data_IF_794263937656
#
_entry.id   IF_794263937656
#
_cell.length_a   1.000
_cell.length_b   1.000
_cell.length_c   1.000
_cell.angle_alpha   90.00
_cell.angle_beta   90.00
_cell.angle_gamma   90.00
#
_symmetry.space_group_name_H-M   'P 1'
#
loop_
_entity.id
_entity.type
_entity.pdbx_description
1 polymer ?
#
# COMPACT_ATOMS: atom_id res chain seq x y z
N UNK A 1 9.01 60.21 -36.93
CA UNK A 1 7.74 59.93 -36.04
C UNK A 1 8.64 59.40 -35.28
N UNK A 2 8.57 60.12 -33.60
CA UNK A 2 8.90 59.14 -32.47
C UNK A 2 10.04 58.62 -31.84
N UNK A 3 11.07 59.10 -31.56
CA UNK A 3 12.34 58.40 -30.41
C UNK A 3 11.48 58.35 -29.27
N UNK A 4 12.16 58.07 -28.18
CA UNK A 4 12.32 58.02 -26.54
C UNK A 4 12.72 57.14 -26.14
N UNK A 5 14.47 56.89 -25.95
CA UNK A 5 15.38 57.37 -24.99
C UNK A 5 15.35 57.37 -23.24
N UNK A 6 15.64 56.13 -22.63
CA UNK A 6 16.73 56.39 -21.52
C UNK A 6 15.75 56.34 -20.14
N UNK A 7 16.58 55.63 -19.37
CA UNK A 7 16.86 55.76 -17.47
C UNK A 7 16.03 55.35 -16.68
N UNK A 8 16.15 54.76 -15.73
CA UNK A 8 17.34 54.88 -14.34
C UNK A 8 17.64 53.54 -13.42
N UNK A 9 18.70 53.72 -12.66
CA UNK A 9 19.58 52.90 -12.12
C UNK A 9 18.62 53.01 -10.70
N UNK A 10 18.63 51.57 -9.68
CA UNK A 10 18.37 52.08 -8.29
C UNK A 10 19.47 50.23 -7.97
N UNK A 11 20.52 50.83 -7.64
CA UNK A 11 21.40 49.76 -6.16
C UNK A 11 20.62 50.39 -4.78
N UNK A 12 20.58 49.30 -4.29
CA UNK A 12 20.28 49.72 -2.71
C UNK A 12 19.45 48.63 -1.48
N UNK A 13 20.92 48.14 -0.72
CA UNK A 13 20.43 47.80 0.43
C UNK A 13 20.13 46.58 0.65
N UNK A 14 20.37 45.22 1.04
CA UNK A 14 20.95 44.94 1.79
C UNK A 14 20.38 44.97 3.36
N UNK A 15 19.24 43.78 3.90
CA UNK A 15 19.39 43.41 5.19
C UNK A 15 19.66 41.94 5.25
N UNK A 16 20.13 41.34 6.32
CA UNK A 16 20.63 40.42 6.80
C UNK A 16 19.40 40.12 7.57
N UNK A 17 19.50 38.42 7.28
CA UNK A 17 18.83 37.41 7.77
C UNK A 17 19.36 36.44 8.58
N UNK A 18 20.05 36.03 9.68
CA UNK A 18 20.24 35.11 10.49
C UNK A 18 19.92 35.69 11.69
N UNK A 19 19.87 34.45 12.92
CA UNK A 19 18.97 33.42 13.49
C UNK A 19 18.58 33.17 14.13
N UNK A 20 17.69 32.81 14.52
CA UNK A 20 17.21 32.45 16.00
C UNK A 20 15.38 32.73 16.72
N UNK A 21 14.94 31.15 17.69
CA UNK A 21 14.24 31.36 18.41
C UNK A 21 13.19 29.71 18.73
N UNK A 22 14.35 29.07 19.82
CA UNK A 22 13.64 27.56 19.55
C UNK A 22 12.11 27.82 20.11
N UNK A 23 11.67 26.54 19.22
CA UNK A 23 10.31 26.09 18.99
C UNK A 23 9.98 25.04 20.20
N UNK A 24 10.34 25.31 21.49
CA UNK A 24 9.86 24.61 22.97
C UNK A 24 8.51 24.20 22.66
N UNK A 25 7.99 22.81 22.12
CA UNK A 25 6.80 22.14 22.30
C UNK A 25 7.04 21.56 23.53
N UNK A 26 5.83 22.09 24.19
CA UNK A 26 4.96 22.12 25.58
C UNK A 26 4.60 20.78 25.41
N UNK A 27 4.42 19.63 26.50
CA UNK A 27 3.79 18.71 26.33
C UNK A 27 2.47 18.75 26.69
N UNK A 28 1.27 18.70 26.36
CA UNK A 28 -0.24 18.39 27.15
C UNK A 28 -0.53 16.99 27.41
N UNK A 29 0.13 16.92 29.17
CA UNK A 29 -1.21 15.64 29.63
C UNK A 29 -2.37 16.29 29.44
N UNK A 30 -3.46 15.87 28.94
CA UNK A 30 -4.67 15.69 29.45
C UNK A 30 -5.72 14.56 29.54
N UNK A 31 -5.82 14.29 30.88
CA UNK A 31 -6.85 12.61 30.80
C UNK A 31 -8.37 13.47 31.45
N UNK A 32 -9.86 12.92 31.00
CA UNK A 32 -10.92 13.16 31.25
C UNK A 32 -11.63 13.60 30.50
N UNK A 33 -13.16 13.20 30.08
CA UNK A 33 -13.50 12.42 30.92
C UNK A 33 -15.12 11.56 29.81
N UNK A 34 -15.73 10.35 30.85
CA UNK A 34 -16.76 9.96 30.15
C UNK A 34 -18.05 10.69 30.55
N UNK A 35 -19.00 10.68 29.55
CA UNK A 35 -20.06 11.36 29.74
C UNK A 35 -21.41 10.21 29.22
N UNK A 36 -22.02 9.71 30.17
CA UNK A 36 -23.06 8.66 30.00
C UNK A 36 -24.15 9.54 29.36
N UNK A 37 -24.95 9.10 28.13
CA UNK A 37 -26.15 9.34 28.30
C UNK A 37 -27.26 8.21 28.05
N UNK A 38 -28.18 7.74 29.22
CA UNK A 38 -29.09 6.92 29.33
C UNK A 38 -30.19 7.37 28.87
N UNK A 39 -31.54 6.49 28.83
CA UNK A 39 -33.25 6.61 28.69
C UNK A 39 -33.08 6.43 27.25
N UNK A 40 -34.09 5.97 26.64
CA UNK A 40 -35.50 4.85 27.30
C UNK A 40 -35.72 3.94 26.54
N UNK A 41 -36.54 2.76 27.05
CA UNK A 41 -37.45 1.62 26.54
C UNK A 41 -38.25 2.04 25.95
N UNK A 42 -38.69 1.12 24.89
CA UNK A 42 -40.04 1.25 24.59
C UNK A 42 -40.18 -0.80 23.77
N UNK A 43 -40.93 -1.55 24.74
CA UNK A 43 -41.62 -2.74 24.79
C UNK A 43 -42.20 -3.45 24.26
N UNK A 44 -41.81 -4.55 23.75
CA UNK A 44 -42.65 -5.45 23.42
C UNK A 44 -42.68 -6.87 23.34
N UNK A 45 -43.08 -8.11 23.86
CA UNK A 45 -43.20 -9.09 24.53
C UNK A 45 -43.75 -9.87 23.48
N UNK A 46 -43.20 -10.90 22.80
CA UNK A 46 -43.83 -12.23 22.69
C UNK A 46 -42.17 -13.44 23.36
N UNK A 47 -43.60 -14.46 24.11
CA UNK A 47 -42.69 -15.36 24.73
C UNK A 47 -42.80 -16.49 24.06
N UNK A 48 -41.35 -17.49 23.56
CA UNK A 48 -41.38 -18.32 22.86
C UNK A 48 -40.67 -19.43 24.10
N UNK A 49 -40.68 -20.06 25.09
CA UNK A 49 -40.03 -21.28 25.45
C UNK A 49 -39.12 -22.00 24.55
N UNK A 50 -37.89 -22.16 24.24
CA UNK A 50 -37.05 -23.45 24.09
C UNK A 50 -36.07 -23.33 24.59
N UNK A 51 -35.53 -24.26 25.83
CA UNK A 51 -34.53 -24.91 26.11
C UNK A 51 -33.78 -25.44 24.69
N UNK A 52 -32.71 -25.00 24.64
CA UNK A 52 -31.20 -26.17 23.99
C UNK A 52 -30.08 -25.57 23.90
N UNK A 53 -29.23 -26.33 24.64
CA UNK A 53 -27.84 -26.38 24.31
C UNK A 53 -26.96 -25.22 24.05
N UNK A 54 -25.67 -24.58 24.97
CA UNK A 54 -24.72 -24.66 24.48
C UNK A 54 -24.10 -25.39 23.44
N UNK A 55 -23.70 -24.80 22.44
CA UNK A 55 -22.61 -25.40 21.54
C UNK A 55 -21.92 -24.26 20.50
N UNK A 56 -20.58 -24.15 20.30
CA UNK A 56 -19.99 -23.48 19.01
C UNK A 56 -20.27 -22.22 18.64
N UNK A 57 -19.51 -21.25 18.87
CA UNK A 57 -19.01 -20.02 18.53
C UNK A 57 -18.40 -20.73 16.70
N UNK A 58 -19.30 -20.60 16.27
CA UNK A 58 -18.70 -21.32 15.22
C UNK A 58 -18.42 -20.09 13.58
N UNK A 59 -17.08 -20.15 14.12
CA UNK A 59 -16.13 -19.12 13.22
C UNK A 59 -16.60 -18.78 11.46
N UNK A 60 -17.41 -18.06 11.62
CA UNK A 60 -17.77 -17.30 10.29
C UNK A 60 -16.35 -16.89 9.21
N UNK A 61 -15.97 -18.28 8.77
CA UNK A 61 -15.37 -17.73 7.47
C UNK A 61 -16.53 -17.67 6.34
N UNK A 62 -16.09 -16.11 5.87
CA UNK A 62 -17.11 -15.67 5.11
C UNK A 62 -16.41 -16.46 3.68
N UNK A 63 -18.06 -16.60 2.61
CA UNK A 63 -18.01 -17.29 1.63
C UNK A 63 -16.97 -16.60 0.50
N UNK A 64 -16.05 -17.73 -0.26
CA UNK A 64 -15.60 -16.89 -1.66
C UNK A 64 -13.81 -16.71 -0.76
N UNK A 65 -13.80 -16.86 0.05
CA UNK A 65 -12.33 -16.35 0.95
C UNK A 65 -11.59 -17.67 0.90
N UNK A 66 -11.14 -18.59 0.38
CA UNK A 66 -10.03 -19.67 0.48
C UNK A 66 -8.83 -18.93 1.31
N UNK A 67 -8.33 -19.45 2.23
CA UNK A 67 -7.54 -18.29 2.94
C UNK A 67 -6.35 -19.60 2.29
N UNK A 68 -6.00 -18.88 1.03
CA UNK A 68 -4.65 -18.99 0.92
C UNK A 68 -2.93 -18.38 1.82
N UNK A 69 -2.92 -18.67 2.49
CA UNK A 69 -2.02 -18.07 2.92
C UNK A 69 -0.85 -18.95 2.60
N UNK A 70 0.08 -18.18 1.01
CA UNK A 70 1.26 -18.90 0.60
C UNK A 70 1.98 -18.06 0.36
N UNK A 71 2.95 -17.69 0.84
CA UNK A 71 4.50 -17.73 0.29
C UNK A 71 5.37 -18.02 1.51
N UNK A 72 6.09 -18.68 1.47
CA UNK A 72 7.41 -18.60 2.35
C UNK A 72 8.80 -19.35 1.50
N UNK A 73 10.15 -18.68 1.22
CA UNK A 73 11.32 -18.92 1.86
C UNK A 73 12.14 -17.60 1.79
N UNK A 74 13.15 -17.46 2.71
CA UNK A 74 13.83 -18.97 3.47
C UNK A 74 14.29 -19.41 5.23
N UNK A 75 13.76 -20.14 5.34
CA UNK A 75 14.83 -20.55 6.63
C UNK A 75 14.34 -22.44 6.97
N UNK A 76 15.33 -23.35 6.42
CA UNK A 76 15.30 -24.90 6.35
C UNK A 76 14.50 -25.47 7.35
N UNK A 77 13.60 -25.22 8.30
CA UNK A 77 12.51 -25.54 9.03
C UNK A 77 11.38 -25.72 8.82
N UNK A 78 10.83 -26.05 8.10
CA UNK A 78 9.27 -26.37 8.36
C UNK A 78 8.74 -27.28 8.60
N UNK A 79 8.37 -27.30 9.98
CA UNK A 79 7.56 -28.37 11.28
C UNK A 79 6.42 -27.64 11.15
N UNK A 80 5.80 -28.47 10.55
CA UNK A 80 4.22 -28.61 11.41
C UNK A 80 3.46 -27.58 11.38
N UNK A 81 2.09 -27.64 10.37
CA UNK A 81 1.29 -26.27 10.09
C UNK A 81 0.08 -26.54 11.65
N UNK A 82 -0.55 -25.83 12.31
CA UNK A 82 -1.39 -25.64 13.39
C UNK A 82 -1.93 -24.92 12.91
N UNK A 83 -2.57 -25.06 12.25
CA UNK A 83 -3.88 -23.65 11.28
C UNK A 83 -4.32 -22.66 12.24
N UNK A 84 -4.43 -23.27 13.47
CA UNK A 84 -5.18 -22.23 14.75
C UNK A 84 -4.42 -21.28 15.02
N UNK A 85 -2.65 -21.50 14.87
CA UNK A 85 -1.36 -20.71 15.57
C UNK A 85 -1.14 -19.97 14.83
N UNK A 86 -0.97 -19.88 13.54
CA UNK A 86 -0.77 -19.00 12.25
C UNK A 86 -1.65 -17.68 12.30
N UNK A 87 -3.19 -18.06 12.51
CA UNK A 87 -4.06 -16.55 12.51
C UNK A 87 -3.33 -15.76 13.16
N UNK A 88 -2.72 -15.99 14.38
CA UNK A 88 -2.54 -15.20 15.71
C UNK A 88 -0.96 -13.72 15.39
N UNK A 89 -0.48 -14.18 14.48
CA UNK A 89 0.72 -13.06 14.42
C UNK A 89 -0.21 -12.34 13.57
N UNK A 90 -1.29 -12.38 12.55
CA UNK A 90 -2.12 -11.44 11.73
C UNK A 90 -2.91 -10.86 12.01
N UNK A 91 -3.00 -10.63 14.11
CA UNK A 91 -4.56 -10.20 14.93
C UNK A 91 -3.98 -8.80 15.13
N UNK A 92 -2.86 -8.52 14.93
CA UNK A 92 -2.42 -7.18 15.90
C UNK A 92 -1.33 -6.31 14.90
N UNK A 93 -2.40 -5.95 13.46
CA UNK A 93 -0.95 -5.29 12.56
C UNK A 93 -1.44 -3.61 12.94
N UNK A 94 -0.39 -2.98 12.45
CA UNK A 94 -0.83 -1.68 12.63
C UNK A 94 -1.04 -0.79 11.49
N UNK A 95 -0.85 -1.67 10.52
CA UNK A 95 -1.55 -1.50 8.84
C UNK A 95 -1.87 -2.62 7.95
N UNK A 96 -2.64 -2.57 7.45
CA UNK A 96 -2.69 -3.30 5.92
C UNK A 96 -2.36 -2.78 4.43
N UNK A 97 -1.09 -2.88 3.83
CA UNK A 97 -0.76 -2.33 2.87
C UNK A 97 -1.21 -2.74 1.67
N UNK A 98 -1.73 -2.27 0.48
CA UNK A 98 -2.37 -3.72 -0.48
C UNK A 98 -1.81 -2.56 -1.74
N UNK A 99 -1.49 -3.06 -2.75
CA UNK A 99 -0.78 -2.85 -3.77
C UNK A 99 -1.93 -3.16 -5.01
N UNK A 100 -2.27 -1.86 -5.65
CA UNK A 100 -3.19 -2.08 -6.66
C UNK A 100 -2.54 -2.78 -7.85
N UNK A 101 -2.98 -2.95 -9.06
CA UNK A 101 -2.53 -3.40 -10.32
C UNK A 101 -3.37 -3.06 -10.95
N UNK A 102 -3.76 -1.99 -11.58
CA UNK A 102 -4.28 -1.59 -12.74
C UNK A 102 -5.83 -1.01 -12.51
N UNK A 103 -6.25 -0.47 -13.33
CA UNK A 103 -7.87 -0.09 -13.73
C UNK A 103 -8.39 -0.37 -15.11
N UNK A 104 -9.57 -0.42 -14.91
CA UNK A 104 -10.23 -0.58 -16.11
C UNK A 104 -11.33 -0.01 -17.02
N UNK A 105 -11.59 0.81 -16.05
CA UNK A 105 -12.31 2.54 -15.79
C UNK A 105 -11.98 3.28 -14.13
N UNK A 106 -12.52 4.51 -14.32
CA UNK A 106 -12.56 5.52 -13.31
C UNK A 106 -12.87 4.82 -12.40
N UNK A 107 -14.14 3.97 -12.09
CA UNK A 107 -14.88 3.19 -11.36
C UNK A 107 -14.51 2.27 -11.07
N UNK A 108 -13.64 1.54 -11.63
CA UNK A 108 -13.31 -0.10 -12.41
C UNK A 108 -12.19 -0.61 -12.04
N UNK A 109 -11.98 -1.75 -11.43
CA UNK A 109 -10.87 -2.63 -11.31
C UNK A 109 -10.49 -3.34 -11.68
N UNK A 110 -9.74 -4.32 -12.08
CA UNK A 110 -9.44 -5.98 -13.04
C UNK A 110 -9.78 -6.72 -11.65
N UNK A 111 -10.11 -8.22 -11.82
CA UNK A 111 -11.12 -9.28 -10.93
C UNK A 111 -9.53 -9.36 -9.78
N UNK A 112 -8.44 -9.56 -10.31
CA UNK A 112 -7.10 -9.50 -9.29
C UNK A 112 -7.22 -8.82 -8.50
N UNK A 113 -7.50 -7.52 -8.65
CA UNK A 113 -7.01 -6.68 -7.79
C UNK A 113 -8.19 -5.96 -6.65
N UNK A 114 -9.72 -7.01 -7.32
CA UNK A 114 -11.08 -6.94 -6.36
C UNK A 114 -10.19 -8.54 -5.37
N UNK A 115 -9.57 -9.33 -5.62
CA UNK A 115 -9.72 -10.41 -4.75
C UNK A 115 -8.41 -9.81 -3.50
N UNK A 116 -7.64 -8.76 -4.24
CA UNK A 116 -6.78 -8.02 -2.88
C UNK A 116 -7.27 -7.48 -2.08
N UNK A 117 -8.13 -6.68 -2.66
CA UNK A 117 -8.89 -5.50 -1.80
C UNK A 117 -9.69 -6.31 -0.45
N UNK A 118 -10.51 -7.62 -0.89
CA UNK A 118 -10.86 -8.45 -0.48
C UNK A 118 -10.52 -9.23 0.66
N UNK A 119 -9.35 -9.89 0.26
CA UNK A 119 -7.77 -10.17 1.41
C UNK A 119 -7.53 -9.00 2.36
N UNK A 120 -7.15 -7.85 1.73
CA UNK A 120 -7.01 -6.87 2.72
C UNK A 120 -8.06 -6.36 3.85
N UNK A 121 -9.16 -6.69 3.60
CA UNK A 121 -10.58 -6.39 3.76
C UNK A 121 -10.91 -7.08 5.09
N UNK A 122 -10.44 -8.73 4.87
CA UNK A 122 -10.62 -9.97 5.64
C UNK A 122 -10.12 -9.98 6.75
N UNK A 123 -8.44 -9.19 6.38
CA UNK A 123 -7.12 -9.06 7.72
C UNK A 123 -7.72 -7.83 8.22
N UNK A 124 -8.36 -6.93 8.00
CA UNK A 124 -8.51 -5.60 8.34
C UNK A 124 -9.86 -6.75 10.10
N UNK A 125 -10.70 -7.15 9.40
CA UNK A 125 -11.69 -7.83 10.12
C UNK A 125 -11.08 -8.42 11.36
N UNK A 126 -10.11 -9.33 10.93
CA UNK A 126 -9.46 -10.03 12.28
C UNK A 126 -8.84 -9.23 13.27
N UNK A 127 -8.62 -7.73 13.11
CA UNK A 127 -7.88 -7.21 13.60
C UNK A 127 -8.61 -6.90 15.39
N UNK A 128 -7.58 -6.91 16.47
CA UNK A 128 -8.10 -6.73 17.67
C UNK A 128 -8.67 -5.30 17.93
N UNK A 129 -7.68 -4.34 16.93
CA UNK A 129 -7.94 -2.93 17.36
C UNK A 129 -7.40 -2.71 15.93
N UNK A 130 -8.48 -1.39 15.61
CA UNK A 130 -8.34 -0.79 14.50
C UNK A 130 -7.36 -0.80 13.93
N UNK A 131 -7.20 -1.27 12.50
CA UNK A 131 -6.13 -0.97 11.62
C UNK A 131 -6.56 -0.54 10.35
N UNK A 132 -6.28 0.41 9.69
CA UNK A 132 -5.99 0.57 8.18
C UNK A 132 -5.76 0.51 7.15
N UNK A 133 -6.31 0.27 6.28
CA UNK A 133 -5.67 -0.45 4.88
C UNK A 133 -5.43 0.74 4.40
N UNK A 134 -4.08 0.79 3.91
CA UNK A 134 -3.36 1.80 2.88
C UNK A 134 -3.56 1.14 1.42
N UNK A 135 -3.90 1.56 0.55
CA UNK A 135 -4.39 1.54 -0.96
C UNK A 135 -2.91 1.98 -1.83
N UNK A 136 -1.98 1.37 -2.22
CA UNK A 136 -1.18 1.86 -2.72
C UNK A 136 -1.28 2.40 -4.62
N UNK A 137 -1.05 3.12 -5.17
CA UNK A 137 -0.85 3.53 -6.32
C UNK A 137 -1.43 4.42 -7.15
N UNK A 138 -0.60 5.48 -7.81
CA UNK A 138 -0.66 6.80 -8.17
C UNK A 138 -1.23 6.58 -9.74
N UNK A 139 -0.45 5.56 -10.46
CA UNK A 139 -1.12 5.25 -11.81
C UNK A 139 0.10 4.02 -12.46
N UNK A 140 0.27 4.01 -13.77
CA UNK A 140 1.54 3.34 -14.57
C UNK A 140 1.71 4.22 -15.09
N UNK A 141 3.36 3.95 -15.74
CA UNK A 141 4.05 4.69 -16.94
C UNK A 141 3.56 4.67 -18.05
N UNK A 142 3.04 2.85 -18.49
CA UNK A 142 2.53 2.73 -19.68
C UNK A 142 1.23 3.52 -20.13
N UNK A 143 0.43 3.93 -19.20
CA UNK A 143 -1.21 4.35 -19.98
C UNK A 143 -1.56 5.33 -19.39
N UNK A 144 -2.23 6.46 -20.18
CA UNK A 144 -2.64 8.08 -19.43
C UNK A 144 -3.84 7.44 -18.48
N UNK A 145 -3.72 8.37 -17.43
CA UNK A 145 -4.83 7.95 -16.43
C UNK A 145 -5.75 8.16 -16.51
N UNK A 146 -6.78 7.75 -15.73
CA UNK A 146 -8.40 8.29 -16.15
C UNK A 146 -8.84 9.38 -15.66
N UNK A 147 -9.48 9.85 -15.81
CA UNK A 147 -10.36 11.19 -15.34
C UNK A 147 -11.67 11.42 -15.01
N UNK A 148 -11.84 12.00 -14.05
CA UNK A 148 -13.86 12.25 -13.73
C UNK A 148 -14.22 12.75 -14.44
N UNK A 149 -15.32 13.26 -14.35
CA UNK A 149 -16.39 14.05 -14.94
C UNK A 149 -16.11 15.66 -14.83
N UNK A 150 -15.00 16.15 -13.67
CA UNK A 150 -14.69 17.35 -13.73
C UNK A 150 -13.62 17.09 -14.05
N UNK A 151 -12.43 16.25 -15.48
CA UNK A 151 -11.32 16.52 -15.43
C UNK A 151 -10.35 16.22 -14.36
N UNK A 152 -10.41 15.49 -12.80
CA UNK A 152 -9.21 15.12 -12.20
C UNK A 152 -9.17 13.94 -12.54
N UNK A 153 -7.56 13.71 -11.84
CA UNK A 153 -7.49 12.39 -12.35
C UNK A 153 -7.68 11.44 -11.10
N UNK A 154 -7.95 10.29 -11.61
CA UNK A 154 -8.30 9.17 -10.69
C UNK A 154 -7.19 8.22 -10.43
N UNK A 155 -6.19 7.78 -9.72
CA UNK A 155 -5.71 7.57 -9.23
C UNK A 155 -6.08 5.69 -9.21
N UNK A 156 -5.56 4.85 -9.00
CA UNK A 156 -5.51 3.21 -9.05
C UNK A 156 -5.66 3.20 -7.07
N UNK A 157 -5.76 4.17 -6.63
CA UNK A 157 -5.57 3.74 -5.14
C UNK A 157 -6.88 4.77 -4.61
N UNK A 158 -7.70 5.73 -5.36
CA UNK A 158 -9.06 5.88 -5.38
C UNK A 158 -9.82 4.85 -5.91
N UNK A 159 -9.88 4.91 -7.07
CA UNK A 159 -10.50 3.19 -7.49
C UNK A 159 -10.78 2.46 -6.58
N UNK A 160 -9.16 1.96 -6.00
CA UNK A 160 -9.24 0.86 -4.40
C UNK A 160 -10.31 1.42 -3.38
N UNK A 161 -10.14 2.52 -3.03
CA UNK A 161 -10.79 2.97 -1.63
C UNK A 161 -12.19 3.21 -2.32
N UNK A 162 -13.26 3.59 -3.12
CA UNK A 162 -13.92 3.40 -3.71
C UNK A 162 -14.41 1.48 -3.42
N UNK A 163 -13.90 0.68 -3.98
CA UNK A 163 -14.31 -0.52 -4.05
C UNK A 163 -14.68 -0.98 -2.52
N UNK A 164 -13.53 -0.78 -1.61
CA UNK A 164 -13.39 -0.93 -0.21
C UNK A 164 -14.82 -0.20 0.38
N UNK A 165 -15.12 1.16 0.51
CA UNK A 165 -16.16 1.63 0.81
C UNK A 165 -16.99 0.36 0.36
N UNK A 166 -17.62 0.25 -0.81
CA UNK A 166 -18.46 -0.35 -1.34
C UNK A 166 -19.00 -1.89 -0.45
N UNK A 167 -17.83 -2.58 -0.28
CA UNK A 167 -17.48 -3.64 0.60
C UNK A 167 -17.65 -3.33 2.02
N UNK A 168 -18.02 -1.96 2.67
CA UNK A 168 -18.04 -2.08 3.88
C UNK A 168 -17.35 -1.64 4.92
N UNK A 169 -15.94 -1.10 4.39
CA UNK A 169 -14.63 -0.46 5.32
C UNK A 169 -15.04 0.96 5.37
N UNK A 170 -15.08 0.63 6.76
CA UNK A 170 -15.22 2.49 6.98
C UNK A 170 -14.47 3.59 6.66
N UNK A 171 -14.65 4.43 6.22
CA UNK A 171 -13.52 5.32 6.05
C UNK A 171 -12.80 6.04 6.67
N UNK A 172 -12.53 6.07 8.08
CA UNK A 172 -11.72 6.75 8.77
C UNK A 172 -10.24 5.49 8.57
N UNK A 173 -11.02 4.37 8.30
CA UNK A 173 -9.72 3.34 8.15
C UNK A 173 -9.42 2.97 6.65
N UNK A 174 -9.37 4.12 6.29
CA UNK A 174 -8.92 3.88 5.03
C UNK A 174 -8.20 5.06 4.28
N UNK A 175 -6.57 4.92 3.68
CA UNK A 175 -5.96 5.94 2.97
C UNK A 175 -5.33 5.28 2.23
N UNK A 176 -4.73 6.42 1.37
CA UNK A 176 -4.84 6.20 0.07
C UNK A 176 -2.99 6.49 -0.48
N UNK A 177 -2.26 5.87 -1.03
CA UNK A 177 -0.57 6.20 -1.58
C UNK A 177 -0.74 7.00 -3.20
N UNK A 178 -0.33 7.70 -3.77
CA UNK A 178 -0.92 8.18 -4.91
C UNK A 178 0.35 9.02 -5.94
N UNK A 179 1.54 8.53 -5.38
CA UNK A 179 2.84 8.89 -5.83
C UNK A 179 3.27 7.73 -6.44
N UNK A 180 3.29 6.85 -6.45
CA UNK A 180 3.86 5.67 -7.02
C UNK A 180 3.03 5.01 -8.21
N UNK A 181 4.12 4.96 -8.98
CA UNK A 181 3.49 4.32 -10.47
C UNK A 181 4.29 2.94 -10.77
N UNK A 182 4.88 2.28 -10.45
CA UNK A 182 5.29 0.84 -10.03
C UNK A 182 5.24 0.66 -8.55
N UNK A 183 6.13 -0.79 -8.59
CA UNK A 183 6.23 -1.79 -7.34
C UNK A 183 7.23 -0.50 -6.68
N UNK A 184 8.21 -0.66 -7.03
CA UNK A 184 9.28 0.23 -6.11
C UNK A 184 8.96 1.23 -6.11
N UNK A 185 8.25 2.11 -6.39
CA UNK A 185 7.47 3.35 -6.16
C UNK A 185 6.51 2.72 -4.82
N UNK A 186 5.75 2.17 -5.00
CA UNK A 186 4.67 1.43 -3.78
C UNK A 186 5.41 0.60 -2.81
N UNK A 187 6.20 0.48 -2.84
CA UNK A 187 7.47 0.09 -1.25
C UNK A 187 8.38 1.27 -0.88
N UNK A 188 8.62 2.70 -1.67
CA UNK A 188 9.52 3.73 -1.09
C UNK A 188 8.32 4.55 -0.28
N UNK A 189 6.77 4.78 -1.30
CA UNK A 189 5.85 5.90 -1.00
C UNK A 189 5.26 5.20 0.36
N UNK A 190 5.13 3.77 0.19
CA UNK A 190 4.56 3.26 1.77
C UNK A 190 5.39 3.62 3.06
N UNK A 191 6.93 3.06 2.74
CA UNK A 191 7.38 3.63 3.64
C UNK A 191 7.63 4.97 4.31
N UNK A 192 8.16 6.02 3.53
CA UNK A 192 8.61 6.94 3.53
C UNK A 192 7.42 7.88 3.89
N UNK A 193 6.13 8.08 2.86
CA UNK A 193 5.06 9.11 3.37
C UNK A 193 4.48 8.21 4.64
N UNK A 194 3.94 6.99 4.89
CA UNK A 194 3.25 6.23 6.22
C UNK A 194 3.71 5.83 6.84
N UNK A 195 4.82 4.81 6.28
CA UNK A 195 5.35 3.35 7.85
C UNK A 195 6.30 4.62 8.88
N UNK A 196 7.22 5.11 8.37
CA UNK A 196 8.49 5.75 8.90
C UNK A 196 7.30 7.08 10.33
N UNK A 197 6.52 7.84 8.78
CA UNK A 197 5.80 8.98 9.58
C UNK A 197 4.92 8.48 11.02
N UNK A 198 4.11 7.71 10.52
CA UNK A 198 3.11 6.92 11.57
C UNK A 198 3.47 5.87 12.47
N UNK A 199 5.31 5.73 12.36
CA UNK A 199 5.42 5.15 13.52
C UNK A 199 4.92 3.22 13.58
N UNK A 200 4.87 3.54 12.10
CA UNK A 200 4.24 1.53 12.07
C UNK A 200 5.12 0.44 11.97
N UNK A 201 5.23 -0.31 12.83
CA UNK A 201 5.96 -1.55 12.69
C UNK A 201 5.67 -3.11 12.28
N UNK A 202 4.39 -3.34 12.21
CA UNK A 202 3.53 -4.59 12.01
C UNK A 202 2.96 -4.72 11.10
N UNK A 203 3.12 -4.91 9.36
CA UNK A 203 2.45 -4.66 8.56
C UNK A 203 2.06 -5.97 8.09
N UNK A 204 0.96 -6.14 7.17
CA UNK A 204 0.49 -7.27 5.95
C UNK A 204 0.74 -6.15 4.90
N UNK A 205 1.27 -6.88 3.70
CA UNK A 205 1.76 -6.86 2.31
C UNK A 205 0.88 -7.61 1.60
N UNK A 206 0.01 -7.25 1.02
CA UNK A 206 -0.99 -8.02 0.14
C UNK A 206 -0.84 -7.39 -0.96
N UNK A 207 -0.67 -8.20 -2.00
CA UNK A 207 -0.66 -8.38 -3.84
C UNK A 207 -0.93 -9.43 -4.09
N UNK A 208 -1.43 -10.14 -5.28
CA UNK A 208 -1.40 -11.41 -5.71
C UNK A 208 -0.64 -12.24 -6.27
N UNK A 209 -0.31 -13.49 -6.34
CA UNK A 209 0.41 -14.41 -5.65
C UNK A 209 1.66 -14.44 -7.04
N UNK A 210 0.83 -14.12 -8.10
CA UNK A 210 2.17 -14.21 -8.93
C UNK A 210 3.06 -12.97 -9.00
N UNK A 211 2.87 -12.17 -8.15
CA UNK A 211 3.42 -10.67 -7.59
C UNK A 211 4.01 -10.98 -6.80
N UNK A 212 3.81 -11.82 -5.78
CA UNK A 212 4.39 -11.67 -4.40
C UNK A 212 5.92 -11.51 -4.20
N UNK A 213 6.47 -12.83 -4.98
CA UNK A 213 7.81 -13.15 -5.07
C UNK A 213 8.75 -10.99 -4.81
N UNK A 214 8.15 -10.90 -6.71
CA UNK A 214 9.06 -8.91 -6.96
C UNK A 214 8.54 -8.35 -5.55
N UNK A 215 7.45 -8.28 -5.07
CA UNK A 215 6.91 -7.84 -4.02
C UNK A 215 7.48 -7.67 -2.60
N UNK A 216 7.67 -8.64 -2.38
CA UNK A 216 8.85 -9.16 -0.91
C UNK A 216 9.66 -8.73 -1.09
N UNK A 217 10.30 -9.10 -2.15
CA UNK A 217 12.33 -8.46 -2.16
C UNK A 217 12.52 -7.25 -2.57
N UNK A 218 11.20 -6.19 -2.62
CA UNK A 218 11.46 -4.66 -3.07
C UNK A 218 11.50 -4.18 -1.39
N UNK A 219 9.88 -4.21 -1.00
CA UNK A 219 9.53 -3.96 0.46
C UNK A 219 10.39 -4.42 1.44
N UNK A 220 11.05 -6.42 1.45
CA UNK A 220 12.08 -6.25 2.41
C UNK A 220 13.34 -5.42 1.97
N UNK A 221 13.98 -5.38 1.16
CA UNK A 221 15.24 -4.36 1.26
C UNK A 221 14.99 -2.81 1.57
N UNK A 222 13.78 -2.29 1.29
CA UNK A 222 13.50 -0.93 1.01
C UNK A 222 13.56 -1.02 3.09
N UNK A 223 12.48 -1.07 3.43
CA UNK A 223 12.57 -1.50 4.61
C UNK A 223 13.23 -2.11 5.76
N UNK A 224 14.16 -2.69 5.67
CA UNK A 224 15.29 -3.41 5.90
C UNK A 224 15.86 -2.22 5.81
N UNK A 225 16.47 -1.86 4.44
CA UNK A 225 17.43 -0.61 5.23
C UNK A 225 16.76 0.82 6.24
N UNK A 226 15.58 1.11 5.37
CA UNK A 226 15.41 2.07 6.68
C UNK A 226 15.12 1.92 8.55
N UNK A 227 14.80 0.37 8.36
CA UNK A 227 15.58 -0.03 10.33
C UNK A 227 16.42 0.10 10.82
N UNK A 228 17.69 -0.50 9.79
CA UNK A 228 18.72 -0.36 9.88
C UNK A 228 19.71 1.29 10.12
N UNK A 229 18.98 1.89 9.07
CA UNK A 229 19.44 3.56 9.19
C UNK A 229 18.66 3.95 10.24
N UNK A 230 17.44 4.18 10.48
CA UNK A 230 16.84 4.95 11.56
C UNK A 230 16.60 4.50 12.48
N UNK A 231 16.84 3.43 12.92
CA UNK A 231 16.27 2.72 14.18
C UNK A 231 17.59 1.67 14.92
N UNK A 232 18.62 1.91 13.94
CA UNK A 232 19.96 0.23 14.27
C UNK A 232 19.51 -0.82 13.77
N UNK A 233 17.94 -1.03 13.55
CA UNK A 233 17.47 -2.69 13.42
C UNK A 233 16.70 -2.81 12.21
N UNK A 234 17.43 -4.17 11.55
CA UNK A 234 17.26 -4.08 10.44
C UNK A 234 15.63 -4.95 10.61
N UNK A 235 15.30 -5.54 11.29
CA UNK A 235 14.12 -6.33 11.46
C UNK A 235 12.97 -5.60 12.41
N UNK A 236 13.27 -3.52 12.32
CA UNK A 236 12.67 -2.93 12.99
C UNK A 236 11.08 -3.14 12.26
N UNK A 237 10.41 -3.48 11.25
CA UNK A 237 9.44 -3.68 10.38
C UNK A 237 9.16 -5.03 10.54
N UNK A 238 8.42 -5.50 10.70
CA UNK A 238 7.56 -7.18 10.95
C UNK A 238 6.63 -6.73 9.77
N UNK A 239 7.65 -7.53 8.45
CA UNK A 239 6.54 -7.46 7.10
C UNK A 239 5.99 -8.63 7.08
N UNK A 240 4.46 -8.76 6.86
CA UNK A 240 3.94 -9.99 6.47
C UNK A 240 3.66 -9.98 4.96
N UNK A 241 3.93 -11.05 4.79
CA UNK A 241 3.41 -11.11 3.03
C UNK A 241 1.99 -11.83 3.01
N UNK A 242 1.28 -11.32 2.03
CA UNK A 242 -0.17 -12.09 1.99
C UNK A 242 -0.44 -12.30 1.01
N UNK A 243 -0.60 -13.04 0.01
CA UNK A 243 -0.78 -13.55 -1.38
C UNK A 243 -2.11 -13.73 -1.76
N UNK A 244 -3.18 -12.77 -2.64
CA UNK A 244 -4.26 -13.24 -2.98
C UNK A 244 -4.20 -14.35 -4.31
N UNK A 245 -4.39 -15.40 -4.14
CA UNK A 245 -4.81 -16.74 -4.81
C UNK A 245 -4.95 -16.11 -6.51
N UNK A 246 -4.23 -16.57 -7.53
CA UNK A 246 -4.37 -16.16 -8.66
C UNK A 246 -5.60 -17.22 -9.45
N UNK A 247 -5.96 -18.19 -8.54
CA UNK A 247 -6.78 -19.31 -9.54
C UNK A 247 -8.02 -18.98 -9.86
N UNK A 248 -8.10 -19.46 -11.37
CA UNK A 248 -9.28 -18.94 -12.13
C UNK A 248 -9.21 -17.61 -12.33
N UNK A 249 -8.29 -17.18 -12.07
CA UNK A 249 -8.39 -15.65 -13.06
C UNK A 249 -7.61 -15.25 -14.40
N UNK A 250 -6.45 -16.51 -14.36
CA UNK A 250 -5.70 -16.09 -15.59
C UNK A 250 -5.75 -17.68 -16.35
N UNK A 251 -5.62 -17.92 -17.89
CA UNK A 251 -5.00 -18.81 -18.30
C UNK A 251 -3.51 -19.24 -17.95
N UNK A 252 -3.12 -20.54 -18.05
CA UNK A 252 -1.88 -21.12 -17.42
C UNK A 252 -0.66 -20.44 -18.42
N UNK A 253 -0.76 -20.51 -19.09
CA UNK A 253 0.16 -19.77 -20.20
C UNK A 253 0.56 -18.39 -20.19
N UNK A 254 -0.86 -17.66 -19.92
CA UNK A 254 -1.13 -16.05 -19.34
C UNK A 254 -0.28 -16.12 -17.86
N UNK A 255 -0.79 -16.86 -17.15
CA UNK A 255 -0.03 -17.14 -16.00
C UNK A 255 1.57 -17.31 -15.72
N UNK A 256 1.86 -17.96 -16.06
CA UNK A 256 3.68 -18.43 -16.69
C UNK A 256 4.29 -17.21 -17.10
N UNK A 257 3.71 -16.72 -18.27
CA UNK A 257 4.17 -15.47 -18.75
C UNK A 257 4.51 -14.23 -17.93
N UNK A 258 3.57 -13.97 -17.32
CA UNK A 258 3.24 -12.80 -16.38
C UNK A 258 4.51 -13.39 -15.28
N UNK A 259 4.63 -14.48 -14.32
CA UNK A 259 5.67 -15.01 -13.55
C UNK A 259 6.71 -14.92 -13.89
N UNK A 260 7.50 -15.47 -15.54
CA UNK A 260 8.60 -14.86 -16.11
C UNK A 260 8.82 -13.61 -16.19
N UNK A 261 8.12 -12.79 -16.00
CA UNK A 261 8.23 -11.49 -15.95
C UNK A 261 9.12 -10.92 -14.66
N UNK A 262 7.72 -11.00 -13.83
CA UNK A 262 7.97 -10.60 -12.25
C UNK A 262 9.28 -11.42 -12.13
N UNK A 263 9.25 -12.67 -12.25
CA UNK A 263 11.28 -13.11 -11.81
C UNK A 263 12.03 -12.11 -12.76
N UNK A 264 12.09 -11.65 -13.90
CA UNK A 264 12.80 -11.21 -14.57
C UNK A 264 13.73 -9.79 -13.66
N UNK A 265 12.26 -9.12 -13.66
CA UNK A 265 11.74 -7.41 -12.42
C UNK A 265 12.53 -7.90 -11.77
N UNK A 266 12.20 -8.60 -10.94
CA UNK A 266 12.92 -9.16 -9.34
C UNK A 266 14.14 -9.32 -8.98
N UNK A 267 14.95 -10.09 -10.32
CA UNK A 267 16.23 -10.64 -10.41
C UNK A 267 17.03 -9.03 -10.95
N UNK A 268 16.61 -7.87 -11.71
CA UNK A 268 16.86 -6.68 -11.61
C UNK A 268 16.82 -6.11 -10.35
N UNK A 269 15.73 -6.09 -9.51
CA UNK A 269 15.91 -5.12 -8.45
C UNK A 269 17.10 -6.06 -7.92
N UNK A 270 16.89 -7.04 -7.41
CA UNK A 270 17.93 -7.98 -6.37
C UNK A 270 19.53 -7.13 -7.23
N UNK A 271 19.85 -7.00 -8.10
CA UNK A 271 21.42 -6.95 -8.91
C UNK A 271 21.30 -5.26 -8.23
N UNK A 272 20.47 -4.44 -8.62
CA UNK A 272 20.00 -2.78 -7.84
C UNK A 272 20.42 -2.93 -6.47
N UNK A 273 19.74 -3.58 -5.46
CA UNK A 273 19.54 -3.05 -4.19
C UNK A 273 21.04 -3.67 -3.48
N UNK A 274 22.16 -4.73 -4.42
CA UNK A 274 23.31 -4.73 -3.90
C UNK A 274 24.21 -3.52 -3.66
N UNK A 275 24.06 -2.55 -4.54
CA UNK A 275 24.84 -1.27 -4.36
C UNK A 275 23.98 -0.13 -3.68
N UNK A 276 22.55 -0.86 -2.86
CA UNK A 276 22.15 0.40 -2.09
C UNK A 276 22.15 0.21 -0.63
N UNK A 277 23.11 1.08 -0.18
CA UNK A 277 23.42 0.79 1.63
C UNK A 277 22.89 1.77 2.51
N UNK A 278 22.48 3.16 2.07
CA UNK A 278 21.93 3.99 2.78
C UNK A 278 20.65 4.39 2.04
N UNK A 279 19.62 4.88 2.80
CA UNK A 279 18.00 5.75 2.37
C UNK A 279 18.92 6.87 1.06
N UNK A 280 20.01 7.68 1.43
CA UNK A 280 20.84 8.27 0.22
C UNK A 280 20.87 7.85 -0.87
N UNK A 281 21.40 6.44 -0.61
CA UNK A 281 21.72 5.73 -1.86
C UNK A 281 20.46 5.43 -2.60
N UNK A 282 19.57 4.74 -2.12
CA UNK A 282 18.20 4.88 -2.77
C UNK A 282 17.56 5.96 -3.17
N UNK A 283 17.53 7.18 -2.23
CA UNK A 283 16.68 7.89 -3.25
C UNK A 283 17.50 8.81 -4.29
N UNK A 284 18.76 8.21 -4.03
CA UNK A 284 19.65 9.00 -5.07
C UNK A 284 19.64 8.23 -6.71
N UNK A 285 19.57 6.95 -6.67
CA UNK A 285 18.87 5.91 -7.53
C UNK A 285 17.70 6.23 -7.90
N UNK A 286 16.56 6.46 -6.96
CA UNK A 286 14.83 6.59 -7.50
C UNK A 286 15.36 7.25 -8.43
N UNK A 287 15.17 8.92 -8.43
CA UNK A 287 15.14 10.22 -8.78
C UNK A 287 16.33 10.26 -9.36
N UNK A 288 17.55 9.83 -9.78
CA UNK A 288 18.93 9.83 -10.45
C UNK A 288 18.23 8.57 -12.06
N UNK A 289 17.87 7.80 -11.69
CA UNK A 289 17.99 6.15 -12.66
C UNK A 289 16.81 5.56 -12.87
N UNK A 290 15.92 5.63 -11.93
CA UNK A 290 14.18 4.94 -12.29
C UNK A 290 13.67 5.60 -13.27
N UNK A 291 13.18 5.18 -13.80
CA UNK A 291 11.94 5.49 -15.03
C UNK A 291 11.15 6.27 -14.53
N UNK A 292 10.49 5.69 -13.83
CA UNK A 292 9.27 6.91 -13.07
C UNK A 292 9.54 7.89 -12.35
N UNK A 293 10.66 7.93 -12.07
CA UNK A 293 11.01 9.05 -10.40
C UNK A 293 12.26 9.95 -11.13
N UNK A 294 12.69 9.88 -12.68
CA UNK A 294 14.03 10.46 -12.73
C UNK A 294 13.40 11.03 -14.06
N UNK A 295 14.01 12.95 -14.23
CA UNK A 295 13.31 13.63 -14.51
C UNK A 295 14.15 13.41 -15.67
N UNK A 296 15.23 13.19 -16.24
CA UNK A 296 15.91 12.64 -17.34
C UNK A 296 15.41 11.75 -17.95
N UNK A 297 14.09 10.99 -17.51
CA UNK A 297 13.14 10.00 -17.88
C UNK A 297 11.99 10.34 -18.51
N UNK A 298 11.87 11.51 -17.74
CA UNK A 298 10.42 12.07 -17.72
C UNK A 298 9.58 11.65 -19.44
N UNK A 299 10.76 11.82 -20.39
CA UNK A 299 10.15 11.29 -22.13
C UNK A 299 9.62 10.14 -22.49
N UNK A 300 9.72 9.25 -21.41
CA UNK A 300 9.54 7.84 -21.67
C UNK A 300 8.03 7.25 -21.32
N UNK A 301 7.54 8.27 -20.94
CA UNK A 301 6.08 7.97 -19.98
C UNK A 301 5.52 7.95 -20.68
N UNK A 302 4.10 7.23 -20.67
CA UNK A 302 3.56 6.95 -21.93
C UNK A 302 3.71 6.69 -23.24
N UNK A 303 4.80 5.91 -23.78
CA UNK A 303 5.81 5.56 -24.46
C UNK A 303 5.41 3.55 -24.23
N UNK A 304 4.21 3.20 -25.20
CA UNK A 304 4.15 2.09 -25.17
C UNK A 304 5.55 0.91 -26.09
N UNK A 305 5.95 0.10 -24.99
CA UNK A 305 6.92 -0.36 -25.41
C UNK A 305 6.91 -1.59 -25.98
N UNK A 306 5.46 -2.25 -25.38
CA UNK A 306 5.11 -3.53 -25.48
C UNK A 306 4.13 -3.78 -26.51
N UNK A 307 4.26 -4.35 -27.52
CA UNK A 307 3.31 -4.32 -28.77
C UNK A 307 2.57 -5.53 -28.76
N UNK A 308 3.24 -6.06 -28.04
CA UNK A 308 2.44 -8.02 -28.34
C UNK A 308 0.77 -7.97 -27.19
N UNK A 309 -0.54 -8.50 -27.90
CA UNK A 309 -1.65 -7.98 -27.56
C UNK A 309 -1.92 -9.42 -26.27
N UNK A 310 -1.16 -10.48 -26.46
CA UNK A 310 -1.62 -11.08 -25.11
C UNK A 310 -0.74 -10.69 -23.75
N UNK A 311 0.35 -9.81 -23.78
CA UNK A 311 1.18 -9.59 -23.21
C UNK A 311 0.55 -8.24 -22.41
N UNK A 312 0.10 -7.09 -23.51
CA UNK A 312 -1.12 -6.18 -23.46
C UNK A 312 -2.20 -6.64 -22.51
N UNK A 313 -2.91 -7.58 -22.98
CA UNK A 313 -3.86 -8.53 -21.81
C UNK A 313 -3.52 -8.72 -20.57
N UNK A 314 -2.21 -8.46 -19.87
CA UNK A 314 -1.72 -9.03 -18.89
C UNK A 314 -1.52 -7.59 -17.89
N UNK A 315 -2.16 -6.58 -18.47
CA UNK A 315 -1.61 -5.35 -17.96
C UNK A 315 -2.97 -4.36 -17.81
#
# INVERSE_FOLDING_TARGET
MFQFHKFFKMLGRLAAYRPGSGIRVLAATSRRQLARLSCSASSNKCNGNHVASANHASTRVLPGVTWGLAYHEPSAEANGLDDSSDLERYKSLDAIVVLAGGQTGPDSIPVWVERRLDTALSLQRLQRQPCPILSLGGGTPHKGPYLDTAGFVVHESTACARYLLQRGAAADHLLKEVSSYDTVGNAYFSLTIHAVPAGWRRLAVVTSDFHMPRTAALFASMYGLAGRELYGDPRRFELMFVAATDEGIFEHEVLNIRKSKEDASRAAWLHTAEGLTSLRDLHTWLHGTHLCYSVSRQHEFGVQQITDSKLLASY
#
